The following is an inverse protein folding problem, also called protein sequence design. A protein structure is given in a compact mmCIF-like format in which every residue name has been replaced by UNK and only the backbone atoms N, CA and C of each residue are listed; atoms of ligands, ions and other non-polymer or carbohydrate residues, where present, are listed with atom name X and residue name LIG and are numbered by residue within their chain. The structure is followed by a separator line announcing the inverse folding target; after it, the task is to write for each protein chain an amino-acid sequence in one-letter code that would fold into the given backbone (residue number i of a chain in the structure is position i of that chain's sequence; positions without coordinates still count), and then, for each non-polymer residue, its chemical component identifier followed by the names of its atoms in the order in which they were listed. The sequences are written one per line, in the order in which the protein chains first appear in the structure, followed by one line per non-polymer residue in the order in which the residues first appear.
data_IF_356719576356
#
_entry.id   IF_356719576356
#
_cell.length_a   1.000
_cell.length_b   1.000
_cell.length_c   1.000
_cell.angle_alpha   90.00
_cell.angle_beta   90.00
_cell.angle_gamma   90.00
#
_symmetry.space_group_name_H-M   'P 1'
#
loop_
_entity.id
_entity.type
_entity.pdbx_description
1 polymer ?
#
# COMPACT_ATOMS: atom_id res chain seq x y z
N UNK A 1 -12.69 -16.44 -15.56
CA UNK A 1 -11.77 -17.20 -15.15
C UNK A 1 -10.23 -16.06 -16.00
N UNK A 2 -9.49 -16.14 -15.09
CA UNK A 2 -7.92 -15.63 -15.48
C UNK A 2 -7.19 -16.51 -16.03
N UNK A 3 -7.39 -16.66 -17.63
CA UNK A 3 -6.66 -17.91 -18.28
C UNK A 3 -5.23 -17.51 -18.11
N UNK A 4 -4.56 -16.45 -18.06
CA UNK A 4 -3.12 -16.34 -18.44
C UNK A 4 -2.23 -15.72 -17.57
N UNK A 5 -2.80 -15.45 -16.35
CA UNK A 5 -2.38 -15.13 -15.24
C UNK A 5 -1.64 -16.35 -14.53
N UNK A 6 0.08 -15.67 -14.03
CA UNK A 6 0.52 -16.43 -13.43
C UNK A 6 1.43 -15.67 -12.34
N UNK A 7 1.31 -16.32 -11.09
CA UNK A 7 1.72 -15.67 -9.75
C UNK A 7 2.94 -16.01 -10.03
N UNK A 8 3.66 -14.84 -9.04
CA UNK A 8 5.17 -14.84 -8.88
C UNK A 8 5.16 -14.30 -7.09
N UNK A 9 5.80 -14.92 -6.48
CA UNK A 9 6.36 -14.64 -5.37
C UNK A 9 7.10 -13.81 -5.59
N UNK A 10 7.24 -12.41 -4.35
CA UNK A 10 8.72 -11.91 -4.49
C UNK A 10 10.06 -12.43 -4.00
N UNK A 11 11.00 -11.48 -4.22
CA UNK A 11 12.42 -12.26 -4.38
C UNK A 11 13.20 -13.32 -5.08
N UNK A 12 11.74 -13.51 -5.94
CA UNK A 12 11.48 -15.31 -6.64
C UNK A 12 12.07 -14.44 -8.08
N UNK A 13 13.36 -15.01 -8.38
CA UNK A 13 13.92 -14.63 -10.04
C UNK A 13 13.24 -15.51 -10.83
N UNK A 14 12.74 -15.03 -12.23
CA UNK A 14 11.66 -15.66 -13.00
C UNK A 14 12.12 -15.72 -14.44
N UNK A 15 12.29 -16.54 -15.16
CA UNK A 15 12.80 -16.23 -17.17
C UNK A 15 11.12 -16.26 -17.05
N UNK A 16 11.38 -14.46 -18.11
CA UNK A 16 10.18 -14.12 -18.67
C UNK A 16 10.02 -14.16 -20.05
N UNK A 17 11.87 -14.36 -20.52
CA UNK A 17 12.13 -14.50 -22.22
C UNK A 17 13.50 -14.87 -22.08
N UNK A 18 14.06 -15.34 -23.50
CA UNK A 18 15.07 -15.97 -23.14
C UNK A 18 16.57 -15.20 -22.39
N UNK A 19 16.30 -14.20 -22.51
CA UNK A 19 17.67 -13.01 -22.12
C UNK A 19 16.74 -12.19 -20.97
N UNK A 20 15.83 -12.53 -20.56
CA UNK A 20 15.34 -11.51 -19.30
C UNK A 20 14.84 -11.88 -18.39
N UNK A 21 15.60 -12.11 -17.43
CA UNK A 21 14.84 -12.38 -15.63
C UNK A 21 13.83 -11.31 -15.27
N UNK A 22 13.22 -11.65 -14.57
CA UNK A 22 12.13 -10.72 -13.53
C UNK A 22 12.03 -10.73 -12.39
N UNK A 23 12.32 -9.77 -11.59
CA UNK A 23 12.04 -10.15 -9.97
C UNK A 23 11.31 -9.45 -9.12
N UNK A 24 10.45 -9.53 -8.42
CA UNK A 24 9.38 -8.53 -7.81
C UNK A 24 9.81 -8.55 -6.57
N UNK A 25 9.54 -7.10 -6.11
CA UNK A 25 10.23 -6.68 -4.85
C UNK A 25 8.62 -6.39 -3.98
N UNK A 26 8.88 -5.87 -2.16
CA UNK A 26 7.44 -5.26 -2.06
C UNK A 26 8.00 -3.71 -2.41
N UNK A 27 6.67 -3.16 -2.93
CA UNK A 27 6.97 -1.70 -2.69
C UNK A 27 5.51 -1.11 -1.86
N UNK A 28 5.77 -1.37 -0.96
CA UNK A 28 4.65 -0.95 0.42
C UNK A 28 3.51 -0.07 -0.08
N UNK A 29 3.37 0.04 -1.52
CA UNK A 29 1.43 0.53 -1.76
C UNK A 29 0.70 0.09 -1.35
N UNK A 30 0.31 -1.29 -1.81
CA UNK A 30 -1.24 -1.83 -1.80
C UNK A 30 -0.38 -3.21 -1.29
N UNK A 31 -1.43 -4.06 -1.12
CA UNK A 31 -1.22 -5.65 -1.14
C UNK A 31 -1.03 -5.99 -2.36
N UNK A 32 0.37 -7.15 -2.32
CA UNK A 32 0.86 -7.16 -3.32
C UNK A 32 1.37 -6.66 -4.22
N UNK A 33 1.63 -5.31 -3.83
CA UNK A 33 2.44 -4.07 -4.88
C UNK A 33 3.74 -4.40 -4.76
N UNK A 34 4.18 -4.54 -5.82
CA UNK A 34 5.27 -4.45 -6.69
C UNK A 34 6.20 -3.68 -6.83
N UNK A 35 7.59 -3.44 -7.09
CA UNK A 35 8.72 -2.96 -7.79
C UNK A 35 9.25 -4.34 -8.84
N UNK A 36 9.44 -3.90 -9.82
CA UNK A 36 9.91 -4.95 -11.38
C UNK A 36 11.24 -4.45 -11.25
N UNK A 37 12.05 -5.80 -10.83
CA UNK A 37 13.69 -5.72 -11.30
C UNK A 37 13.75 -6.39 -12.59
N UNK A 38 14.43 -6.14 -13.81
CA UNK A 38 14.57 -6.62 -14.59
C UNK A 38 16.14 -7.33 -15.22
N UNK A 39 16.50 -8.20 -15.08
CA UNK A 39 18.19 -8.54 -15.52
C UNK A 39 18.10 -9.35 -16.69
N UNK A 40 18.57 -8.14 -17.77
CA UNK A 40 18.47 -8.36 -19.42
C UNK A 40 19.75 -8.70 -19.75
N UNK A 41 20.16 -9.74 -20.54
CA UNK A 41 21.25 -10.62 -20.73
C UNK A 41 21.89 -11.49 -19.93
N UNK A 42 22.66 -11.62 -19.84
CA UNK A 42 23.80 -11.67 -19.09
C UNK A 42 24.54 -10.65 -17.93
N UNK A 43 23.90 -9.76 -17.44
CA UNK A 43 23.69 -8.70 -17.23
C UNK A 43 23.94 -7.26 -18.11
N UNK A 44 23.96 -7.63 -19.02
CA UNK A 44 23.96 -6.65 -20.07
C UNK A 44 23.36 -4.95 -20.27
N UNK A 45 22.14 -4.77 -18.70
CA UNK A 45 21.56 -3.67 -18.42
C UNK A 45 20.46 -4.76 -17.40
N UNK A 46 20.27 -4.12 -16.23
CA UNK A 46 19.30 -3.80 -15.13
C UNK A 46 18.27 -2.59 -14.85
N UNK A 47 17.41 -2.82 -14.66
CA UNK A 47 16.28 -2.07 -14.62
C UNK A 47 14.94 -2.21 -13.71
N UNK A 48 14.71 -0.99 -12.85
CA UNK A 48 13.82 -1.31 -11.99
C UNK A 48 12.70 -0.69 -12.46
N UNK A 49 11.87 -0.84 -12.47
CA UNK A 49 10.18 0.01 -12.50
C UNK A 49 9.84 0.03 -11.06
N UNK A 50 9.73 1.16 -10.67
CA UNK A 50 9.11 1.46 -8.78
C UNK A 50 7.65 0.93 -9.40
N UNK A 51 6.83 1.02 -9.98
CA UNK A 51 5.77 1.19 -9.87
C UNK A 51 5.02 2.13 -8.77
N UNK A 52 3.78 2.43 -8.68
CA UNK A 52 4.10 3.17 -7.41
C UNK A 52 4.06 2.16 -5.80
N UNK A 53 5.08 3.77 -5.40
CA UNK A 53 5.58 2.98 -4.19
C UNK A 53 5.11 3.57 -2.79
N UNK A 54 5.72 3.51 -2.04
CA UNK A 54 6.05 3.95 -0.25
C UNK A 54 7.26 3.86 0.06
N UNK A 55 8.25 4.74 0.10
CA UNK A 55 9.38 4.34 1.15
C UNK A 55 9.53 4.93 2.34
N UNK A 56 7.74 4.50 3.37
CA UNK A 56 7.53 4.75 4.74
C UNK A 56 7.06 3.21 4.85
N UNK A 57 6.75 2.89 6.21
CA UNK A 57 6.88 1.83 6.79
C UNK A 57 4.72 2.15 6.71
N UNK A 58 3.94 1.50 6.43
CA UNK A 58 2.47 1.75 6.89
C UNK A 58 1.69 1.43 7.71
N UNK A 59 0.44 1.07 8.11
CA UNK A 59 0.07 0.19 9.16
C UNK A 59 -0.19 -0.81 8.61
N UNK A 60 -0.46 -1.01 7.07
CA UNK A 60 -0.59 -2.96 6.60
C UNK A 60 0.80 -3.05 5.76
N UNK A 61 1.76 -1.91 5.26
CA UNK A 61 3.06 -2.50 5.03
C UNK A 61 4.20 -2.33 4.77
N UNK A 62 4.88 -3.01 4.94
CA UNK A 62 6.57 -2.43 5.05
C UNK A 62 7.39 -1.68 4.18
N UNK A 63 8.46 -0.64 4.61
CA UNK A 63 8.57 0.45 3.70
C UNK A 63 9.37 -0.37 2.32
N UNK A 64 8.86 0.29 1.25
CA UNK A 64 9.10 -0.17 -0.39
C UNK A 64 10.76 -0.74 -0.27
N UNK A 65 11.37 -2.04 -0.64
CA UNK A 65 12.61 -2.45 -1.01
C UNK A 65 13.47 -1.47 -1.81
N UNK A 66 14.54 -1.24 -1.67
CA UNK A 66 15.82 -0.19 -2.17
C UNK A 66 16.79 -0.71 -2.02
N UNK A 67 16.83 -2.40 -2.30
CA UNK A 67 18.33 -3.03 -2.23
C UNK A 67 18.28 -3.76 -3.28
N UNK A 68 18.84 -3.69 -4.70
CA UNK A 68 18.58 -4.32 -5.79
C UNK A 68 20.06 -4.97 -5.82
N UNK A 69 20.47 -6.26 -6.31
CA UNK A 69 21.94 -6.50 -6.69
C UNK A 69 22.39 -5.81 -7.92
N UNK A 70 21.66 -4.85 -8.94
CA UNK A 70 22.53 -4.50 -9.68
C UNK A 70 21.39 -3.06 -10.51
N UNK A 71 21.58 -2.27 -10.76
CA UNK A 71 20.56 -0.97 -11.35
C UNK A 71 21.26 -0.16 -12.16
N UNK A 72 20.96 -0.02 -13.34
CA UNK A 72 21.61 1.27 -14.40
C UNK A 72 20.76 1.71 -14.59
N UNK A 73 19.19 1.53 -15.08
CA UNK A 73 18.76 2.50 -15.04
C UNK A 73 17.12 2.45 -13.95
N UNK A 74 16.32 3.34 -13.77
CA UNK A 74 15.20 3.34 -12.74
C UNK A 74 14.17 4.07 -13.01
N UNK A 75 13.01 3.98 -13.32
CA UNK A 75 11.76 4.42 -13.31
C UNK A 75 11.03 4.63 -12.61
N UNK A 76 10.91 5.43 -11.81
CA UNK A 76 10.12 5.87 -10.67
C UNK A 76 8.83 6.64 -10.79
N UNK A 77 7.97 6.21 -10.15
CA UNK A 77 6.52 7.36 -9.68
C UNK A 77 7.54 8.69 -9.42
N UNK A 78 6.20 9.67 -9.63
CA UNK A 78 6.14 11.00 -9.69
C UNK A 78 5.37 11.89 -9.29
N UNK A 79 3.82 10.81 -8.20
CA UNK A 79 2.51 11.44 -8.09
C UNK A 79 2.83 12.84 -6.99
N UNK A 80 4.09 12.42 -6.44
CA UNK A 80 4.31 13.47 -5.24
C UNK A 80 5.64 14.63 -5.97
N UNK A 81 5.88 13.78 -7.11
CA UNK A 81 7.43 14.81 -7.77
C UNK A 81 8.01 16.07 -7.48
N UNK A 82 6.79 16.90 -7.07
CA UNK A 82 6.58 18.17 -6.87
C UNK A 82 7.41 19.18 -5.77
N UNK A 83 8.16 20.60 -6.01
CA UNK A 83 8.53 20.99 -4.82
C UNK A 83 7.69 21.32 -3.39
N UNK A 84 6.22 21.29 -3.42
CA UNK A 84 5.52 21.58 -2.79
C UNK A 84 4.95 20.14 -1.90
N UNK A 85 4.97 19.36 -2.68
CA UNK A 85 3.88 17.70 -2.68
C UNK A 85 4.60 17.43 -1.55
N UNK A 86 4.69 17.90 0.02
CA UNK A 86 4.76 17.44 0.66
C UNK A 86 3.52 16.35 1.55
N UNK A 87 3.80 15.62 2.04
CA UNK A 87 2.55 14.88 3.27
C UNK A 87 3.11 15.02 4.19
N UNK A 88 1.78 15.71 5.53
CA UNK A 88 1.84 15.52 6.75
C UNK A 88 2.76 13.92 7.28
N UNK A 89 2.98 13.87 8.18
CA UNK A 89 3.26 12.74 8.99
C UNK A 89 2.36 12.29 9.01
N UNK A 90 2.52 10.64 9.31
CA UNK A 90 1.32 9.57 9.88
C UNK A 90 0.65 10.33 11.15
N UNK A 91 1.41 10.80 12.10
CA UNK A 91 1.02 11.16 13.27
C UNK A 91 0.19 12.48 13.40
N UNK A 92 0.81 12.76 12.27
CA UNK A 92 -0.53 14.57 12.26
C UNK A 92 -1.75 14.12 11.80
N UNK A 93 -1.60 13.36 10.29
CA UNK A 93 -2.56 13.04 9.32
C UNK A 93 -3.64 11.93 10.63
N UNK A 94 -3.10 11.67 11.33
CA UNK A 94 -3.94 10.47 11.73
C UNK A 94 -4.73 11.06 13.02
N UNK A 95 -3.79 12.15 13.67
CA UNK A 95 -4.72 13.28 14.76
C UNK A 95 -5.55 14.36 13.60
N UNK A 96 -5.34 14.52 13.20
CA UNK A 96 -5.98 15.25 11.95
C UNK A 96 -7.49 14.88 11.62
N UNK A 97 -7.10 13.35 11.18
CA UNK A 97 -8.54 13.13 10.68
C UNK A 97 -9.11 12.43 12.32
N UNK A 98 -8.91 12.05 13.37
CA UNK A 98 -9.61 12.23 14.54
C UNK A 98 -10.03 13.20 15.34
N UNK A 99 -9.50 14.28 14.94
CA UNK A 99 -10.01 15.18 15.65
C UNK A 99 -11.39 16.10 14.86
N UNK A 100 -10.91 15.69 13.30
CA UNK A 100 -12.16 16.05 12.33
C UNK A 100 -13.16 15.24 12.71
N UNK A 101 -13.22 13.75 12.92
CA UNK A 101 -14.11 13.09 13.00
C UNK A 101 -14.94 12.91 14.46
N UNK A 102 -14.22 13.34 15.43
CA UNK A 102 -14.81 13.96 16.99
C UNK A 102 -15.62 15.01 17.24
N UNK A 103 -15.08 15.97 15.97
CA UNK A 103 -15.85 17.35 15.61
C UNK A 103 -17.35 17.19 15.35
N UNK A 104 -17.11 16.62 13.96
CA UNK A 104 -18.42 15.88 13.12
C UNK A 104 -19.33 15.58 14.22
N UNK A 105 -18.78 14.39 14.56
CA UNK A 105 -20.04 12.83 15.27
C UNK A 105 -20.22 13.58 16.56
N UNK A 106 -19.75 14.72 17.01
CA UNK A 106 -20.41 15.62 18.29
C UNK A 106 -21.55 16.53 18.18
N UNK A 107 -21.86 16.95 17.47
CA UNK A 107 -22.73 17.69 16.52
C UNK A 107 -23.70 16.86 15.60
N UNK A 108 -23.64 15.65 15.93
CA UNK A 108 -24.72 14.29 14.93
C UNK A 108 -25.04 14.60 13.64
N UNK A 109 -23.52 15.23 13.12
CA UNK A 109 -22.88 14.95 11.52
C UNK A 109 -22.83 13.56 11.09
N UNK A 110 -22.59 13.73 9.74
CA UNK A 110 -22.05 12.30 9.61
C UNK A 110 -20.54 12.82 8.50
N UNK A 111 -19.89 11.47 8.53
CA UNK A 111 -18.55 11.74 7.28
C UNK A 111 -18.95 10.76 6.62
N UNK A 112 -18.48 11.27 4.82
CA UNK A 112 -18.22 10.84 3.98
C UNK A 112 -17.09 10.53 3.68
N UNK A 113 -16.38 9.61 3.31
CA UNK A 113 -15.12 9.19 2.48
C UNK A 113 -14.81 8.58 1.44
N UNK A 114 -14.43 9.54 0.66
CA UNK A 114 -14.54 8.91 -1.13
C UNK A 114 -12.65 7.99 -0.98
N UNK A 115 -12.50 6.76 -1.34
CA UNK A 115 -11.99 5.73 -1.35
C UNK A 115 -11.85 4.67 -2.14
N UNK A 116 -10.60 4.15 -2.55
CA UNK A 116 -10.48 3.18 -3.15
C UNK A 116 -10.81 1.76 -2.12
N UNK A 117 -10.98 0.77 -3.24
CA UNK A 117 -11.65 -0.95 -2.24
C UNK A 117 -10.79 -1.00 -1.91
N UNK A 118 -9.53 -0.95 -2.59
CA UNK A 118 -8.29 -1.51 -1.58
C UNK A 118 -7.20 -0.06 -1.54
N UNK A 119 -6.42 0.00 -0.59
CA UNK A 119 -5.11 1.18 -0.33
C UNK A 119 -5.82 1.63 0.86
N UNK A 120 -6.25 2.93 0.79
CA UNK A 120 -6.47 3.92 1.64
C UNK A 120 -7.72 3.26 2.87
N UNK A 121 -8.46 2.75 2.22
CA UNK A 121 -9.81 2.34 3.08
C UNK A 121 -9.54 1.72 4.14
N UNK A 122 -8.04 0.30 3.54
CA UNK A 122 -7.80 -0.68 5.31
C UNK A 122 -7.38 0.51 6.00
N UNK A 123 -6.53 0.87 5.41
CA UNK A 123 -5.41 2.46 6.10
C UNK A 123 -6.50 3.54 7.26
N UNK A 124 -7.57 3.44 6.50
CA UNK A 124 -8.98 4.66 7.22
C UNK A 124 -9.58 3.56 8.11
N UNK A 125 -10.10 2.61 8.25
CA UNK A 125 -10.43 1.33 8.99
C UNK A 125 -9.28 1.49 10.40
N UNK A 126 -8.25 1.25 10.06
CA UNK A 126 -7.36 1.25 11.19
C UNK A 126 -7.45 2.30 11.74
N UNK A 127 -7.09 3.74 11.66
CA UNK A 127 -7.66 4.71 12.25
C UNK A 127 -8.37 5.17 13.02
N UNK A 128 -9.84 4.66 12.16
CA UNK A 128 -11.34 4.85 13.11
C UNK A 128 -11.38 3.94 14.28
N UNK A 129 -10.65 2.36 13.87
CA UNK A 129 -10.46 1.72 14.99
C UNK A 129 -9.75 2.21 16.13
N UNK A 130 -8.92 2.46 15.88
CA UNK A 130 -7.63 3.41 16.75
C UNK A 130 -8.08 4.48 17.58
N UNK A 131 -9.19 5.46 17.40
CA UNK A 131 -10.23 6.03 17.95
C UNK A 131 -11.11 5.44 18.66
N UNK A 132 -11.91 4.56 18.08
CA UNK A 132 -12.97 3.55 19.30
C UNK A 132 -12.55 3.15 20.46
N UNK A 133 -11.30 2.56 20.19
CA UNK A 133 -10.01 1.57 21.11
C UNK A 133 -9.58 2.79 22.09
N UNK A 134 -9.41 3.83 21.90
CA UNK A 134 -8.89 4.87 22.82
C UNK A 134 -10.03 5.13 23.91
N UNK A 135 -10.98 5.39 23.58
CA UNK A 135 -12.29 6.14 24.05
C UNK A 135 -12.35 7.08 23.85
N UNK A 136 -11.87 8.11 22.88
CA UNK A 136 -11.61 9.96 22.80
C UNK A 136 -13.33 9.85 22.00
N UNK A 137 -13.48 8.77 21.36
CA UNK A 137 -15.04 8.87 20.80
C UNK A 137 -15.90 7.56 20.90
N UNK A 138 -16.86 7.78 21.54
CA UNK A 138 -17.83 6.50 21.48
C UNK A 138 -18.35 6.02 20.11
N UNK A 139 -18.39 4.93 19.42
CA UNK A 139 -18.27 3.92 18.59
C UNK A 139 -19.42 4.31 18.03
N UNK A 140 -19.62 4.45 16.61
CA UNK A 140 -20.29 4.67 15.82
C UNK A 140 -20.55 3.58 14.55
N UNK A 141 -21.60 3.59 13.55
CA UNK A 141 -21.68 2.42 12.88
C UNK A 141 -20.58 3.19 11.51
N UNK A 142 -19.86 2.96 11.42
CA UNK A 142 -18.99 2.46 9.75
C UNK A 142 -19.58 1.71 8.85
N UNK A 143 -19.96 2.81 7.99
CA UNK A 143 -20.92 1.91 6.80
C UNK A 143 -19.77 1.91 5.80
N UNK A 144 -19.25 0.38 5.03
CA UNK A 144 -18.48 0.41 4.11
C UNK A 144 -19.38 -0.15 2.57
N UNK A 145 -19.39 0.59 1.69
CA UNK A 145 -19.91 0.38 0.76
C UNK A 145 -18.95 0.07 -0.53
N UNK A 146 -19.39 -0.20 -1.66
CA UNK A 146 -18.88 -0.78 -2.84
C UNK A 146 -17.81 -2.62 -2.82
N UNK A 147 -16.43 -2.47 -2.80
CA UNK A 147 -16.15 -3.48 -3.15
C UNK A 147 -15.20 -3.74 -1.93
N UNK A 148 -15.12 -2.80 -1.06
CA UNK A 148 -14.33 -2.64 0.27
C UNK A 148 -14.14 -3.71 1.23
N UNK A 149 -15.41 -4.40 1.64
CA UNK A 149 -15.32 -5.49 2.50
C UNK A 149 -14.72 -7.12 1.51
N UNK A 150 -15.11 -7.20 0.13
CA UNK A 150 -14.52 -8.18 -0.42
C UNK A 150 -13.40 -7.83 -0.59
N UNK A 151 -12.48 -6.72 -0.83
CA UNK A 151 -10.99 -6.50 -0.89
C UNK A 151 -10.20 -6.88 0.47
N UNK A 152 -11.42 -6.27 1.93
CA UNK A 152 -10.30 -6.61 2.83
C UNK A 152 -10.29 -7.96 3.24
N UNK A 153 -11.38 -8.61 2.73
CA UNK A 153 -11.20 -10.09 2.59
C UNK A 153 -10.05 -10.87 2.33
N UNK A 154 -9.75 -10.57 1.34
CA UNK A 154 -8.41 -10.75 0.17
C UNK A 154 -6.90 -10.63 1.25
N UNK A 155 -7.22 -9.05 2.05
CA UNK A 155 -5.73 -9.09 2.63
C UNK A 155 -5.42 -9.77 3.96
N UNK A 156 -6.62 -10.76 4.33
CA UNK A 156 -6.89 -12.13 5.44
C UNK A 156 -6.31 -13.51 4.63
N UNK A 157 -6.49 -13.09 3.24
CA UNK A 157 -6.27 -14.38 2.80
C UNK A 157 -4.47 -14.73 2.19
N UNK A 158 -3.91 -13.07 2.47
CA UNK A 158 -2.32 -12.86 1.93
C UNK A 158 -1.53 -12.36 3.11
N UNK A 159 -1.60 -12.77 4.50
CA UNK A 159 -1.18 -12.64 5.44
C UNK A 159 0.68 -11.99 4.86
N UNK A 160 1.12 -12.92 4.45
CA UNK A 160 2.67 -13.07 4.13
C UNK A 160 3.16 -11.43 3.41
N UNK A 161 2.47 -10.93 2.92
CA UNK A 161 2.20 -9.47 2.22
C UNK A 161 1.98 -8.25 3.05
N UNK A 162 1.42 -8.64 4.57
CA UNK A 162 1.18 -7.28 5.40
C UNK A 162 2.60 -7.47 6.23
N UNK A 163 2.62 -6.31 6.49
CA UNK A 163 3.94 -6.12 7.44
C UNK A 163 3.48 -7.31 8.58
N UNK A 164 4.65 -7.33 9.80
CA UNK A 164 4.82 -8.11 10.89
C UNK A 164 4.10 -7.64 12.31
N UNK A 165 3.61 -6.06 12.31
CA UNK A 165 2.52 -6.11 13.34
C UNK A 165 0.82 -6.35 13.12
N UNK A 166 0.51 -6.25 11.90
CA UNK A 166 -0.81 -6.53 11.72
C UNK A 166 -1.02 -8.00 10.93
N UNK A 167 0.08 -8.90 10.73
CA UNK A 167 0.51 -10.42 10.25
C UNK A 167 0.01 -11.31 11.80
#
# INVERSE_FOLDING_TARGET
MMLHVVDVDWNKTTDIAPDIKMTLYNAGHILGSSSVHMHIGEGLHNLVFSGDIKYEKSWLYDAANVRFPRVESLVLESTYGGTKSFQPSRLEATQELQDMLKRVLARGGKVFCPVFAVGRSQELMIAIDQLFKSGDCEPVPVWLDGMIQEATAIHAMHPDYLNQELR
#
